data_IF_947765385955
#
_entry.id   IF_947765385955
#
_cell.length_a   1.000
_cell.length_b   1.000
_cell.length_c   1.000
_cell.angle_alpha   90.00
_cell.angle_beta   90.00
_cell.angle_gamma   90.00
#
_symmetry.space_group_name_H-M   'P 1'
#
loop_
_entity.id
_entity.type
_entity.pdbx_description
1 polymer ?
#
# COMPACT_ATOMS: atom_id res chain seq x y z
N UNK A 1 -18.49 2.50 7.31
CA UNK A 1 -19.34 3.16 6.31
C UNK A 1 -18.44 3.51 5.36
N UNK A 2 -17.63 3.19 4.63
CA UNK A 2 -17.00 3.94 3.75
C UNK A 2 -17.28 3.99 2.47
N UNK A 3 -17.56 5.91 2.26
CA UNK A 3 -18.34 6.56 1.52
C UNK A 3 -17.48 7.56 0.94
N UNK A 4 -16.64 7.40 0.66
CA UNK A 4 -15.48 8.46 -0.19
C UNK A 4 -16.09 8.02 -1.76
N UNK A 5 -16.51 9.53 -2.34
CA UNK A 5 -16.40 10.09 -3.85
C UNK A 5 -15.65 9.21 -4.90
N UNK A 6 -14.52 8.94 -4.11
CA UNK A 6 -12.89 8.10 -4.93
C UNK A 6 -12.66 7.15 -3.78
N UNK A 7 -12.98 6.01 -4.46
CA UNK A 7 -12.84 4.65 -3.38
C UNK A 7 -11.91 3.63 -4.00
N UNK A 8 -10.99 3.22 -4.16
CA UNK A 8 -10.12 2.46 -4.48
C UNK A 8 -9.15 1.37 -3.38
N UNK A 9 -8.76 0.28 -3.65
CA UNK A 9 -7.89 -0.50 -3.04
C UNK A 9 -6.66 -0.69 -3.91
N UNK A 10 -5.72 -1.14 -2.78
CA UNK A 10 -4.33 -1.13 -3.93
C UNK A 10 -3.72 -1.86 -2.24
N UNK A 11 -2.59 -3.36 -2.87
CA UNK A 11 -2.43 -4.01 -2.01
C UNK A 11 -0.61 -3.82 -2.15
N UNK A 12 -0.13 -4.07 -0.83
CA UNK A 12 1.33 -3.89 -0.58
C UNK A 12 1.95 -4.91 0.19
N UNK A 13 2.53 -5.93 -0.33
CA UNK A 13 3.52 -7.28 -0.05
C UNK A 13 5.10 -6.30 0.35
N UNK A 14 5.81 -6.33 1.00
CA UNK A 14 6.79 -6.55 1.31
C UNK A 14 7.63 -7.82 2.02
N UNK A 15 9.08 -8.08 1.73
CA UNK A 15 9.79 -8.84 2.27
C UNK A 15 11.36 -8.05 2.69
N UNK A 16 11.63 -8.43 4.13
CA UNK A 16 13.39 -7.91 4.27
C UNK A 16 13.80 -8.61 4.59
N UNK A 17 15.17 -9.13 3.98
CA UNK A 17 15.97 -10.33 3.93
C UNK A 17 15.94 -11.44 4.34
N UNK A 18 14.91 -11.57 3.32
CA UNK A 18 14.20 -13.29 2.42
C UNK A 18 12.97 -13.23 3.80
N UNK A 19 12.86 -12.62 4.61
CA UNK A 19 11.15 -12.72 5.06
C UNK A 19 10.01 -12.11 4.85
N UNK A 20 9.15 -12.51 4.50
CA UNK A 20 7.96 -11.68 4.92
C UNK A 20 7.19 -11.00 6.11
N UNK A 21 7.48 -9.42 5.69
CA UNK A 21 7.01 -8.73 6.82
C UNK A 21 5.33 -8.22 6.41
N UNK A 22 4.17 -8.19 7.45
CA UNK A 22 3.01 -7.85 7.45
C UNK A 22 2.97 -6.09 7.30
N UNK A 23 2.40 -5.90 6.49
CA UNK A 23 1.88 -3.80 6.47
C UNK A 23 0.68 -4.34 7.98
N UNK A 24 0.81 -3.63 8.88
CA UNK A 24 0.01 -3.43 10.01
C UNK A 24 -1.48 -2.81 10.13
N UNK A 25 -2.39 -3.39 10.81
CA UNK A 25 -3.60 -2.58 11.01
C UNK A 25 -3.73 -1.52 11.11
N UNK A 26 -4.23 -0.81 10.88
CA UNK A 26 -4.88 0.95 11.63
C UNK A 26 -3.19 1.82 11.21
N UNK A 27 -2.55 1.92 10.35
CA UNK A 27 -1.81 2.81 9.68
C UNK A 27 -2.94 4.03 8.94
N UNK A 28 -3.05 5.38 9.17
CA UNK A 28 -4.08 6.49 8.79
C UNK A 28 -4.66 6.86 9.99
N UNK A 29 -5.21 5.69 10.97
CA UNK A 29 -6.64 5.57 11.96
C UNK A 29 -6.08 6.10 13.15
N UNK A 30 -6.36 7.23 13.51
CA UNK A 30 -6.11 7.72 14.86
C UNK A 30 -6.76 6.50 16.01
N UNK A 31 -5.91 6.48 16.82
CA UNK A 31 -5.86 5.29 17.80
C UNK A 31 -7.33 5.17 18.65
N UNK A 32 -8.20 6.63 19.01
CA UNK A 32 -9.62 6.94 19.10
C UNK A 32 -10.43 6.74 18.26
N UNK A 33 -10.45 6.60 16.79
CA UNK A 33 -10.99 6.43 16.02
C UNK A 33 -11.69 7.69 15.47
N UNK A 34 -10.99 8.66 15.84
CA UNK A 34 -11.87 10.27 15.63
C UNK A 34 -11.19 10.61 14.17
N UNK A 35 -9.97 10.02 13.21
CA UNK A 35 -10.08 10.99 12.27
C UNK A 35 -9.29 9.70 11.57
N UNK A 36 -9.39 9.47 9.96
CA UNK A 36 -8.77 8.60 9.23
C UNK A 36 -8.27 9.25 7.77
N UNK A 37 -6.93 9.28 7.61
CA UNK A 37 -5.95 10.00 6.93
C UNK A 37 -6.73 8.73 5.23
N UNK A 38 -6.90 9.57 4.28
CA UNK A 38 -7.60 9.14 2.93
C UNK A 38 -6.56 8.08 2.40
N UNK A 39 -5.42 7.74 3.12
CA UNK A 39 -4.28 6.10 2.82
C UNK A 39 -4.41 5.23 4.22
N UNK A 40 -4.95 4.45 4.30
CA UNK A 40 -5.31 4.29 5.51
C UNK A 40 -5.27 2.17 5.47
N UNK A 41 -5.05 1.59 6.70
CA UNK A 41 -5.24 -0.17 6.21
C UNK A 41 -6.17 -0.55 7.65
N UNK A 42 -7.36 -1.24 7.47
CA UNK A 42 -7.84 -1.95 8.17
C UNK A 42 -7.84 -3.45 8.79
N UNK A 43 -6.70 -3.75 8.24
CA UNK A 43 -6.49 -5.22 8.45
C UNK A 43 -4.70 -5.10 7.87
N UNK A 44 -4.46 -6.57 8.66
CA UNK A 44 -3.00 -6.39 8.66
C UNK A 44 -2.48 -7.29 7.27
N UNK A 45 -3.32 -7.61 6.14
CA UNK A 45 -3.35 -8.29 4.72
C UNK A 45 -2.28 -7.33 3.78
N UNK A 46 -2.51 -6.16 3.77
CA UNK A 46 -1.41 -5.56 3.28
C UNK A 46 -2.35 -4.84 2.50
N UNK A 47 -3.64 -4.26 2.60
CA UNK A 47 -4.31 -3.75 1.31
C UNK A 47 -4.72 -2.19 2.07
N UNK A 48 -4.51 -0.98 1.22
CA UNK A 48 -4.10 -0.01 1.47
C UNK A 48 -5.51 0.21 0.76
N UNK A 49 -6.29 0.75 1.63
CA UNK A 49 -7.67 1.79 1.09
C UNK A 49 -6.94 3.45 0.50
N UNK A 50 -7.76 4.06 -0.37
CA UNK A 50 -7.45 5.01 -0.74
C UNK A 50 -8.76 5.31 -0.53
N UNK A 51 -9.16 6.84 0.02
CA UNK A 51 -10.81 7.09 0.11
C UNK A 51 -10.63 9.09 0.17
N UNK A 52 -10.88 9.40 -1.14
CA UNK A 52 -10.80 10.75 -1.01
C UNK A 52 -12.06 11.47 -1.40
N UNK A 53 -12.41 13.03 -1.08
CA UNK A 53 -13.65 13.30 -1.44
C UNK A 53 -13.52 13.81 -3.24
N UNK A 54 -12.59 13.69 -3.94
CA UNK A 54 -12.45 14.00 -4.94
C UNK A 54 -11.20 12.97 -5.85
N UNK A 55 -11.73 12.98 -6.99
CA UNK A 55 -10.80 11.76 -7.56
C UNK A 55 -8.86 12.40 -7.63
N UNK A 56 -8.22 11.82 -6.94
CA UNK A 56 -6.83 12.24 -7.35
C UNK A 56 -5.76 11.09 -7.07
N UNK A 57 -4.88 11.36 -7.41
CA UNK A 57 -3.52 10.63 -7.63
C UNK A 57 -3.20 10.46 -6.09
N UNK A 58 -2.83 9.10 -5.64
CA UNK A 58 -1.77 8.77 -4.75
C UNK A 58 -0.83 7.86 -5.03
N UNK A 59 0.35 8.13 -4.27
CA UNK A 59 1.74 6.93 -4.20
C UNK A 59 2.02 6.36 -2.83
N UNK A 60 2.70 5.42 -3.79
CA UNK A 60 2.90 4.63 -2.07
C UNK A 60 4.14 5.50 -1.27
N UNK A 61 4.72 6.17 -1.79
CA UNK A 61 5.36 7.33 -0.94
C UNK A 61 4.66 7.75 0.02
N UNK A 62 3.30 8.39 -0.71
CA UNK A 62 1.96 9.11 -0.16
C UNK A 62 2.25 8.47 1.06
N UNK A 63 1.43 6.96 1.25
CA UNK A 63 1.11 6.31 2.54
C UNK A 63 2.14 5.61 3.25
N UNK A 64 3.45 5.78 2.98
CA UNK A 64 4.90 5.54 3.70
C UNK A 64 5.10 6.64 4.60
N UNK A 65 4.69 7.91 3.82
CA UNK A 65 4.78 9.08 4.84
C UNK A 65 4.04 9.05 6.11
N UNK A 66 2.93 8.79 5.63
CA UNK A 66 1.91 8.66 6.83
C UNK A 66 1.93 7.64 7.55
N UNK A 67 2.99 6.38 7.41
CA UNK A 67 3.27 5.24 8.45
C UNK A 67 4.24 5.90 8.96
N UNK A 68 5.52 6.46 8.50
CA UNK A 68 7.00 7.19 9.20
C UNK A 68 6.47 8.17 10.42
N UNK A 69 5.45 9.24 9.45
CA UNK A 69 5.15 10.51 9.88
C UNK A 69 4.37 10.25 11.55
N UNK A 70 3.11 9.83 11.10
CA UNK A 70 2.25 9.15 12.35
C UNK A 70 2.27 8.29 13.47
N UNK A 71 2.49 7.23 12.13
CA UNK A 71 2.44 5.59 12.77
C UNK A 71 3.27 4.77 12.87
N UNK A 72 4.51 5.68 13.31
CA UNK A 72 5.67 4.77 13.38
C UNK A 72 5.72 3.51 14.29
N UNK A 73 5.11 4.04 15.17
CA UNK A 73 5.05 2.94 16.70
C UNK A 73 4.39 1.57 16.03
N UNK A 74 3.36 1.57 14.89
CA UNK A 74 3.20 0.14 14.35
C UNK A 74 3.92 -0.79 13.79
N UNK A 75 5.33 -0.22 13.95
CA UNK A 75 6.97 -0.78 13.77
C UNK A 75 6.79 -0.27 11.94
N UNK A 76 6.86 0.90 11.84
CA UNK A 76 7.63 1.09 10.43
C UNK A 76 9.04 0.93 10.17
N UNK A 77 9.25 -0.07 8.92
CA UNK A 77 10.87 -0.55 8.68
C UNK A 77 12.08 0.61 8.69
N UNK A 78 12.85 0.73 9.23
CA UNK A 78 13.58 1.99 9.16
C UNK A 78 14.47 1.36 7.28
N UNK A 79 14.28 0.43 6.80
CA UNK A 79 14.82 -0.02 5.65
C UNK A 79 14.09 0.85 4.55
N UNK A 80 12.92 1.15 4.64
CA UNK A 80 12.32 1.68 3.78
C UNK A 80 12.09 3.09 3.63
N UNK A 81 13.19 3.83 4.18
CA UNK A 81 14.02 4.47 3.66
C UNK A 81 15.42 4.89 2.97
N UNK A 82 15.78 3.61 2.97
CA UNK A 82 17.02 3.16 1.59
C UNK A 82 16.66 3.80 0.44
N UNK A 83 17.54 3.85 -0.52
CA UNK A 83 17.19 4.06 -1.47
C UNK A 83 18.11 2.41 -2.68
N UNK A 84 18.63 2.22 -2.00
CA UNK A 84 19.40 0.70 -2.44
C UNK A 84 19.11 -0.28 -2.20
N UNK A 85 19.17 -1.27 -2.54
CA UNK A 85 18.94 -3.13 -1.92
C UNK A 85 17.54 -3.03 -2.11
N UNK A 86 17.05 -2.57 -2.97
CA UNK A 86 15.25 -2.94 -3.07
C UNK A 86 14.83 -3.24 -4.64
N UNK A 87 14.36 -4.64 -4.72
CA UNK A 87 14.02 -4.89 -6.10
C UNK A 87 12.30 -4.41 -5.97
N UNK A 88 11.64 -3.82 -7.02
CA UNK A 88 10.28 -3.64 -6.44
C UNK A 88 9.22 -4.08 -7.90
N UNK A 89 7.95 -4.53 -7.85
CA UNK A 89 7.20 -4.94 -8.91
C UNK A 89 5.91 -4.53 -8.61
N UNK A 90 5.19 -4.00 -9.79
CA UNK A 90 4.30 -3.63 -9.81
C UNK A 90 2.93 -4.98 -10.92
N UNK A 91 2.35 -5.60 -10.17
CA UNK A 91 1.38 -6.78 -11.13
C UNK A 91 2.24 -7.45 -11.50
N UNK A 92 3.05 -7.89 -10.46
CA UNK A 92 3.86 -9.40 -10.79
C UNK A 92 4.97 -8.94 -11.99
N UNK A 93 5.30 -7.36 -12.51
CA UNK A 93 6.32 -7.02 -13.16
C UNK A 93 7.47 -6.48 -12.63
N UNK A 94 8.41 -6.47 -13.21
CA UNK A 94 9.62 -5.61 -12.59
C UNK A 94 9.18 -4.27 -12.88
N UNK A 95 9.67 -3.32 -12.04
CA UNK A 95 9.75 -1.56 -11.42
C UNK A 95 10.82 -1.19 -11.34
N UNK A 96 11.45 0.03 -12.23
CA UNK A 96 12.57 0.58 -12.47
C UNK A 96 12.57 1.95 -11.63
N UNK A 97 13.03 2.43 -11.04
CA UNK A 97 12.88 3.80 -10.25
C UNK A 97 12.47 3.95 -8.77
N UNK A 98 12.24 4.79 -8.52
CA UNK A 98 12.13 5.16 -6.57
C UNK A 98 10.50 4.21 -6.92
N UNK A 99 10.08 3.53 -5.78
CA UNK A 99 8.85 2.82 -5.47
C UNK A 99 8.52 3.72 -4.78
N UNK A 100 8.52 4.59 -4.20
CA UNK A 100 7.70 5.63 -3.77
C UNK A 100 7.07 6.43 -4.84
N UNK A 101 7.54 6.07 -6.06
CA UNK A 101 6.21 7.05 -6.89
C UNK A 101 5.82 6.14 -7.84
N UNK A 102 5.27 4.98 -7.33
CA UNK A 102 4.39 4.22 -7.55
C UNK A 102 3.17 4.64 -7.62
N UNK A 103 2.15 4.95 -8.09
CA UNK A 103 0.89 5.54 -7.98
C UNK A 103 0.11 4.79 -7.49
N UNK A 104 -0.77 4.61 -6.72
CA UNK A 104 -1.98 3.65 -6.20
C UNK A 104 -3.10 3.69 -7.07
N UNK A 105 -3.18 2.56 -8.11
CA UNK A 105 -4.55 2.76 -8.65
C UNK A 105 -5.72 1.61 -8.48
N UNK A 106 -6.70 1.08 -9.07
CA UNK A 106 -7.52 0.37 -8.63
C UNK A 106 -7.28 -1.00 -8.96
N UNK A 107 -6.60 -2.21 -7.56
CA UNK A 107 -6.42 -3.05 -7.66
C UNK A 107 -4.45 -3.43 -7.88
N UNK A 108 -3.85 -1.90 -7.89
CA UNK A 108 -2.35 -2.24 -7.70
C UNK A 108 -1.79 -3.04 -6.59
N UNK A 109 -0.82 -4.02 -7.36
CA UNK A 109 -0.42 -5.15 -6.31
C UNK A 109 0.85 -4.62 -6.79
N UNK A 110 1.64 -3.63 -5.59
CA UNK A 110 2.66 -3.90 -5.33
C UNK A 110 3.31 -4.78 -4.55
N UNK A 111 4.82 -5.30 -4.67
CA UNK A 111 5.56 -6.00 -4.20
C UNK A 111 6.89 -5.37 -3.98
N UNK A 112 7.68 -5.51 -2.55
CA UNK A 112 8.88 -4.97 -2.03
C UNK A 112 10.01 -5.75 -1.76
N UNK A 113 10.98 -6.17 -2.39
CA UNK A 113 11.74 -7.24 -1.73
C UNK A 113 13.26 -6.51 -1.23
N UNK A 114 13.84 -6.40 0.30
CA UNK A 114 15.35 -5.53 0.25
C UNK A 114 15.83 -6.62 0.38
N UNK A 115 17.20 -6.85 -0.16
CA UNK A 115 18.21 -7.81 -0.41
C UNK A 115 17.30 -9.28 -0.24
N UNK A 116 16.38 -9.59 -1.13
CA UNK A 116 15.88 -10.99 -1.03
C UNK A 116 15.65 -11.05 -2.60
N UNK A 117 16.55 -12.91 -2.22
CA UNK A 117 16.48 -13.30 -3.81
C UNK A 117 15.60 -14.49 -4.26
N UNK A 118 15.44 -14.34 -5.21
CA UNK A 118 13.80 -15.33 -5.33
C UNK A 118 12.63 -15.38 -5.53
N UNK A 119 12.45 -13.63 -5.44
CA UNK A 119 10.81 -13.63 -4.73
C UNK A 119 10.08 -13.54 -5.98
N UNK A 120 8.79 -14.24 -5.56
CA UNK A 120 7.54 -14.44 -6.39
C UNK A 120 7.05 -12.97 -5.73
N UNK A 121 6.54 -11.75 -7.12
CA UNK A 121 6.02 -11.06 -6.79
C UNK A 121 4.33 -11.29 -7.19
N UNK A 122 3.32 -10.52 -6.24
CA UNK A 122 2.11 -11.30 -6.45
C UNK A 122 1.65 -10.55 -7.73
N UNK A 123 0.92 -11.37 -8.39
CA UNK A 123 0.23 -11.20 -9.87
C UNK A 123 -1.27 -11.50 -9.73
N UNK A 124 -1.94 -12.10 -8.41
CA UNK A 124 -3.12 -12.00 -8.19
C UNK A 124 -3.70 -11.63 -6.85
N UNK A 125 -4.63 -10.73 -6.08
CA UNK A 125 -4.62 -11.14 -4.91
C UNK A 125 -5.98 -11.48 -4.45
N UNK A 126 -6.50 -12.16 -3.78
CA UNK A 126 -8.12 -12.45 -3.39
C UNK A 126 -8.74 -11.36 -2.65
N UNK A 127 -9.20 -10.13 -3.60
CA UNK A 127 -9.95 -8.97 -3.29
C UNK A 127 -11.06 -9.74 -2.21
N UNK A 128 -11.83 -10.41 -2.06
CA UNK A 128 -12.64 -10.67 -0.97
C UNK A 128 -13.91 -9.79 -0.91
N UNK A 129 -14.34 -9.08 -2.39
CA UNK A 129 -15.52 -8.18 -2.61
C UNK A 129 -15.08 -6.78 -2.70
N UNK A 130 -13.61 -6.60 -2.07
CA UNK A 130 -13.27 -5.23 -1.91
C UNK A 130 -13.09 -4.57 -3.21
N UNK A 131 -14.29 -3.86 -3.72
CA UNK A 131 -14.60 -3.40 -5.28
C UNK A 131 -14.69 -1.94 -5.20
N UNK A 132 -14.18 -1.60 -6.69
CA UNK A 132 -13.61 -0.27 -6.41
C UNK A 132 -15.06 0.61 -7.00
N UNK A 133 -15.09 2.08 -6.02
CA UNK A 133 -16.48 2.64 -5.99
C UNK A 133 -15.98 4.48 -6.40
N UNK A 134 -16.60 4.62 -7.94
CA UNK A 134 -16.55 5.93 -8.67
C UNK A 134 -15.57 6.03 -9.33
N UNK A 135 -14.85 5.19 -9.90
CA UNK A 135 -14.57 4.91 -11.33
C UNK A 135 -15.33 3.92 -12.41
N UNK A 136 -15.53 5.26 -13.11
CA UNK A 136 -16.21 4.22 -14.64
C UNK A 136 -14.65 3.64 -14.61
N UNK A 137 -14.89 1.79 -15.28
CA UNK A 137 -14.35 1.18 -16.19
C UNK A 137 -13.37 0.10 -14.97
N UNK A 138 -13.86 0.21 -13.73
CA UNK A 138 -13.51 -1.64 -13.63
C UNK A 138 -14.41 -2.67 -13.73
N UNK A 139 -14.00 -3.51 -15.10
CA UNK A 139 -14.24 -5.01 -15.34
C UNK A 139 -13.21 -5.29 -15.80
#
# INVERSE_FOLDING_TARGET
MEQAVFHIHAHLSFSLDGQAVAVPQGIGIAPDGSCLCWLHTHTSDGVIHVEAPQVRSFTLGDFLDIWKTQFASLGYPNKLDMSEGWQAYVDGKPFSGDFRTIPLQAHTLVTLAYHSLGIQPDSTFNWNGLECFGITGCT
#
